data_IF_954366595058
#
_entry.id   IF_954366595058
#
_cell.length_a   1.000
_cell.length_b   1.000
_cell.length_c   1.000
_cell.angle_alpha   90.00
_cell.angle_beta   90.00
_cell.angle_gamma   90.00
#
_symmetry.space_group_name_H-M   'P 1'
#
loop_
_entity.id
_entity.type
_entity.pdbx_description
1 polymer ?
#
# COMPACT_ATOMS: atom_id res chain seq x y z
N UNK A 1 53.56 -40.20 30.71
CA UNK A 1 52.62 -40.60 31.23
C UNK A 1 52.52 -39.85 32.72
N UNK A 2 51.86 -38.40 32.78
CA UNK A 2 50.28 -38.23 31.99
C UNK A 2 50.12 -36.84 32.08
N UNK A 3 49.55 -36.23 31.33
CA UNK A 3 49.17 -34.81 30.85
C UNK A 3 47.78 -34.86 31.10
N UNK A 4 46.96 -34.71 32.20
CA UNK A 4 45.40 -34.24 32.22
C UNK A 4 45.54 -32.65 31.78
N UNK A 5 44.77 -33.13 30.82
CA UNK A 5 43.66 -31.69 30.11
C UNK A 5 42.66 -31.75 30.83
N UNK A 6 42.28 -30.49 31.76
CA UNK A 6 40.88 -30.15 32.58
C UNK A 6 40.11 -29.40 31.35
N UNK A 7 39.10 -30.57 30.99
CA UNK A 7 37.93 -29.61 30.19
C UNK A 7 37.51 -28.90 30.47
N UNK A 8 37.21 -27.88 30.25
CA UNK A 8 36.21 -26.18 30.32
C UNK A 8 35.62 -26.40 29.13
N UNK A 9 34.23 -27.17 29.51
CA UNK A 9 33.17 -26.78 29.24
C UNK A 9 32.95 -25.49 29.12
N UNK A 10 32.98 -24.97 27.93
CA UNK A 10 32.40 -23.22 27.70
C UNK A 10 30.76 -23.38 27.14
N UNK A 11 30.14 -23.44 27.81
CA UNK A 11 28.49 -23.35 27.61
C UNK A 11 28.72 -22.00 26.58
N UNK A 12 28.49 -21.76 25.74
CA UNK A 12 28.25 -20.89 24.55
C UNK A 12 26.74 -21.02 24.63
N UNK A 13 26.25 -19.90 26.17
CA UNK A 13 24.86 -19.84 25.75
C UNK A 13 24.58 -18.44 24.39
N UNK A 14 24.20 -19.29 23.32
CA UNK A 14 23.49 -18.40 22.55
C UNK A 14 22.69 -17.49 22.70
N UNK A 15 22.65 -16.19 22.66
CA UNK A 15 21.84 -15.72 23.81
C UNK A 15 20.83 -15.00 21.97
N UNK A 16 19.89 -15.62 22.36
CA UNK A 16 18.72 -15.23 20.63
C UNK A 16 18.23 -13.99 21.20
N UNK A 17 18.86 -13.18 21.15
CA UNK A 17 18.12 -11.60 20.89
C UNK A 17 16.99 -12.35 19.61
N UNK A 18 15.64 -12.85 20.21
CA UNK A 18 14.78 -12.59 19.33
C UNK A 18 13.78 -10.55 19.24
N UNK A 19 15.01 -10.05 18.52
CA UNK A 19 14.30 -8.81 17.75
C UNK A 19 12.94 -9.12 17.58
N UNK A 20 12.29 -8.90 18.86
CA UNK A 20 10.87 -9.07 17.95
C UNK A 20 10.73 -7.11 17.27
N UNK A 21 11.17 -7.44 15.95
CA UNK A 21 11.10 -6.78 15.00
C UNK A 21 9.12 -6.08 14.89
N UNK A 22 8.97 -5.06 14.94
CA UNK A 22 7.48 -4.78 14.47
C UNK A 22 7.96 -4.77 13.01
N UNK A 23 7.52 -6.42 12.42
CA UNK A 23 7.54 -6.37 10.86
C UNK A 23 6.45 -5.91 10.77
N UNK A 24 5.61 -6.02 9.21
CA UNK A 24 4.48 -5.77 8.68
C UNK A 24 3.26 -6.87 9.19
N UNK A 25 2.68 -6.07 9.71
CA UNK A 25 1.09 -6.31 10.23
C UNK A 25 0.30 -6.56 9.63
N UNK A 26 -0.33 -7.69 9.20
CA UNK A 26 -1.90 -7.60 8.08
C UNK A 26 -3.28 -7.89 8.94
N UNK A 27 -4.23 -7.40 8.77
CA UNK A 27 -5.20 -7.39 9.21
C UNK A 27 -6.41 -7.82 7.60
N UNK A 28 -7.71 -8.58 8.12
CA UNK A 28 -8.25 -8.74 7.15
C UNK A 28 -9.69 -8.95 7.71
N UNK A 29 -10.42 -7.97 6.77
CA UNK A 29 -12.19 -7.66 6.91
C UNK A 29 -12.91 -7.99 6.32
N UNK A 30 -13.64 -8.06 6.42
CA UNK A 30 -15.05 -8.89 5.55
C UNK A 30 -15.75 -7.75 4.63
N UNK A 31 -15.89 -6.21 5.31
CA UNK A 31 -16.46 -5.30 5.56
C UNK A 31 -16.14 -4.05 5.91
N UNK A 32 -16.37 -2.49 5.47
CA UNK A 32 -15.42 -1.67 5.57
C UNK A 32 -15.99 -0.97 7.22
N UNK A 33 -17.21 -1.43 7.54
CA UNK A 33 -17.83 -1.53 8.97
C UNK A 33 -16.64 -1.52 9.76
N UNK A 34 -15.90 -3.44 10.05
CA UNK A 34 -15.51 -3.93 10.41
C UNK A 34 -13.93 -3.40 10.85
N UNK A 35 -13.52 -2.40 9.93
CA UNK A 35 -12.51 -1.55 9.84
C UNK A 35 -12.34 -0.53 11.39
N UNK A 36 -11.57 -0.36 12.40
CA UNK A 36 -11.86 0.36 13.28
C UNK A 36 -11.61 1.28 12.63
N UNK A 37 -12.10 2.72 13.49
CA UNK A 37 -12.71 3.98 13.03
C UNK A 37 -11.51 4.88 13.33
N UNK A 38 -10.24 4.24 13.54
CA UNK A 38 -9.15 4.89 13.77
C UNK A 38 -7.75 4.31 12.70
N UNK A 39 -8.64 3.01 12.18
CA UNK A 39 -7.44 2.81 11.15
C UNK A 39 -6.43 3.39 10.12
N UNK A 40 -5.52 3.41 10.30
CA UNK A 40 -4.38 4.49 9.02
C UNK A 40 -4.46 4.26 8.06
N UNK A 41 -5.68 3.07 7.22
CA UNK A 41 -6.09 3.04 6.44
C UNK A 41 -7.30 3.30 6.02
N UNK A 42 -7.77 4.51 5.47
CA UNK A 42 -9.31 4.63 5.07
C UNK A 42 -9.42 3.87 4.23
N UNK A 43 -10.99 3.37 3.72
CA UNK A 43 -11.30 2.98 2.58
C UNK A 43 -12.79 3.13 2.23
N UNK A 44 -13.20 2.78 0.90
CA UNK A 44 -14.81 3.42 1.06
C UNK A 44 -15.77 2.63 1.49
N UNK A 45 -16.68 3.26 2.21
CA UNK A 45 -17.74 2.97 2.95
C UNK A 45 -18.56 1.28 2.57
N UNK A 46 -18.45 1.11 0.80
CA UNK A 46 -18.68 -0.40 0.72
C UNK A 46 -17.54 -1.23 0.42
N UNK A 47 -15.96 -1.27 0.85
CA UNK A 47 -15.54 -2.33 0.44
C UNK A 47 -15.62 -3.40 1.26
N UNK A 48 -15.21 -4.30 0.37
CA UNK A 48 -15.25 -5.88 0.76
C UNK A 48 -14.12 -6.49 0.85
N UNK A 49 -13.71 -7.71 1.76
CA UNK A 49 -12.51 -8.34 1.12
C UNK A 49 -11.30 -7.16 1.45
N UNK A 50 -11.10 -6.74 2.79
CA UNK A 50 -10.58 -5.67 2.89
C UNK A 50 -8.97 -6.21 3.82
N UNK A 51 -7.59 -6.16 3.21
CA UNK A 51 -6.97 -6.40 3.74
C UNK A 51 -5.64 -5.29 3.90
N UNK A 52 -5.04 -4.75 5.32
CA UNK A 52 -4.72 -3.99 5.45
C UNK A 52 -3.46 -4.32 6.24
N UNK A 53 -1.99 -4.01 5.35
CA UNK A 53 -0.81 -4.11 5.95
C UNK A 53 -0.24 -2.73 6.43
N UNK A 54 0.19 -2.95 7.74
CA UNK A 54 0.77 -1.58 8.56
C UNK A 54 2.08 -2.06 8.31
N UNK A 55 2.88 -0.63 8.13
CA UNK A 55 4.44 -0.45 7.72
C UNK A 55 4.68 0.63 8.75
N UNK A 56 6.04 0.87 8.49
CA UNK A 56 6.28 1.97 9.46
C UNK A 56 6.78 3.15 8.89
N UNK A 57 5.48 3.89 8.84
CA UNK A 57 5.10 5.45 8.33
C UNK A 57 4.48 5.26 7.19
N UNK A 58 4.39 3.97 6.92
CA UNK A 58 3.35 3.96 5.20
C UNK A 58 2.64 2.74 5.54
N UNK A 59 1.16 2.73 4.69
CA UNK A 59 0.43 1.94 5.14
C UNK A 59 -0.35 1.48 3.86
N UNK A 60 -0.91 -0.02 3.49
CA UNK A 60 -1.11 -0.35 2.28
C UNK A 60 -2.59 -1.13 2.19
N UNK A 61 -3.79 -0.99 1.87
CA UNK A 61 -4.37 -1.94 1.85
C UNK A 61 -4.99 -2.75 0.11
N UNK A 62 -5.68 -3.63 0.57
CA UNK A 62 -6.55 -4.36 -0.95
C UNK A 62 -7.73 -4.79 -0.25
N UNK A 63 -8.66 -4.08 -1.25
CA UNK A 63 -10.22 -4.50 -1.41
C UNK A 63 -10.76 -4.72 -2.55
N UNK A 64 -11.78 -5.20 -2.64
CA UNK A 64 -13.02 -5.16 -4.00
C UNK A 64 -14.31 -3.88 -3.76
N UNK A 65 -14.35 -2.83 -4.70
CA UNK A 65 -14.98 -1.77 -4.75
C UNK A 65 -15.10 -1.34 -6.41
N UNK A 66 -16.70 -1.23 -6.93
CA UNK A 66 -16.76 -1.08 -8.23
C UNK A 66 -16.08 0.78 -8.00
N UNK A 67 -15.41 0.65 -9.34
CA UNK A 67 -15.36 2.10 -10.31
C UNK A 67 -16.85 3.49 -9.79
N UNK A 68 -17.39 3.39 -9.89
CA UNK A 68 -17.98 4.36 -9.21
C UNK A 68 -17.99 5.05 -7.98
N UNK A 69 -17.71 3.47 -7.29
CA UNK A 69 -17.84 4.16 -5.46
C UNK A 69 -16.63 4.81 -5.65
N UNK A 70 -15.85 4.07 -6.16
CA UNK A 70 -14.20 4.51 -6.05
C UNK A 70 -14.04 6.20 -6.36
N UNK A 71 -14.08 6.26 -7.39
CA UNK A 71 -14.44 7.46 -7.85
C UNK A 71 -15.09 9.08 -6.85
N UNK A 72 -16.55 8.32 -6.53
CA UNK A 72 -17.01 9.13 -5.54
C UNK A 72 -16.24 9.52 -4.10
N UNK A 73 -15.80 8.43 -3.30
CA UNK A 73 -14.81 7.83 -2.47
C UNK A 73 -13.60 8.95 -2.53
N UNK A 74 -12.92 9.15 -3.73
CA UNK A 74 -11.75 9.82 -3.73
C UNK A 74 -12.23 11.18 -4.14
N UNK A 75 -13.49 11.24 -5.24
CA UNK A 75 -13.51 13.20 -4.78
C UNK A 75 -13.88 13.89 -3.38
N UNK A 76 -14.63 12.68 -2.69
CA UNK A 76 -14.66 13.07 -1.14
C UNK A 76 -13.25 13.29 -0.70
N UNK A 77 -12.65 12.84 -0.63
CA UNK A 77 -11.29 12.84 -0.37
C UNK A 77 -10.86 14.02 -0.49
N UNK A 78 -10.67 13.76 -1.90
CA UNK A 78 -10.15 15.45 -2.22
C UNK A 78 -10.62 16.79 -2.13
N UNK A 79 -12.10 16.74 -1.98
CA UNK A 79 -12.96 17.23 -1.50
C UNK A 79 -12.52 18.20 0.47
N UNK A 80 -11.80 17.43 0.81
CA UNK A 80 -11.49 17.88 2.15
C UNK A 80 -10.06 18.98 2.22
N UNK A 81 -9.29 18.71 0.93
CA UNK A 81 -8.20 19.77 0.69
C UNK A 81 -8.43 20.23 -0.50
N UNK A 82 -9.02 20.94 -0.91
CA UNK A 82 -9.11 21.20 -2.33
C UNK A 82 -7.89 22.07 -2.37
N UNK A 83 -7.06 22.90 -1.99
CA UNK A 83 -6.31 23.63 -2.70
C UNK A 83 -4.87 22.70 -3.05
N UNK A 84 -4.68 21.56 -2.40
CA UNK A 84 -3.77 20.20 -2.63
C UNK A 84 -4.38 19.47 -3.90
N UNK A 85 -5.68 19.57 -4.19
CA UNK A 85 -6.21 18.62 -5.23
C UNK A 85 -6.58 19.31 -6.08
N UNK A 86 -6.64 20.73 -6.69
CA UNK A 86 -7.56 21.21 -7.94
C UNK A 86 -7.19 20.73 -9.06
N UNK A 87 -6.41 20.41 -9.24
CA UNK A 87 -5.65 19.69 -10.84
C UNK A 87 -5.08 18.32 -10.73
N UNK A 88 -6.03 17.54 -10.47
CA UNK A 88 -5.41 16.08 -9.79
C UNK A 88 -4.90 15.56 -11.49
N UNK A 89 -3.92 14.35 -11.85
CA UNK A 89 -3.90 14.32 -12.71
C UNK A 89 -5.05 13.46 -12.81
N UNK A 90 -4.92 12.74 -14.27
CA UNK A 90 -5.61 12.20 -15.09
C UNK A 90 -5.35 10.57 -15.00
N UNK A 91 -6.57 9.82 -13.70
CA UNK A 91 -6.77 8.76 -14.09
C UNK A 91 -6.78 7.40 -14.96
N UNK A 92 -6.74 7.84 -16.16
CA UNK A 92 -6.28 7.38 -17.32
C UNK A 92 -5.03 7.62 -17.94
N UNK A 93 -3.79 8.12 -16.98
CA UNK A 93 -2.48 8.46 -17.44
C UNK A 93 -2.02 7.41 -18.30
N UNK A 94 -2.12 6.47 -17.52
CA UNK A 94 -1.36 5.27 -18.71
C UNK A 94 -1.71 5.23 -19.93
N UNK A 95 -3.60 5.70 -19.97
CA UNK A 95 -3.93 4.79 -21.31
C UNK A 95 -4.13 5.76 -22.22
N UNK A 96 -3.91 7.23 -21.93
CA UNK A 96 -3.52 8.53 -22.50
C UNK A 96 -2.20 8.53 -22.82
N UNK A 97 -1.08 7.70 -22.54
CA UNK A 97 0.49 7.89 -22.70
C UNK A 97 0.60 7.77 -24.36
N UNK A 98 1.78 8.85 -24.79
CA UNK A 98 2.12 8.57 -25.82
C UNK A 98 2.96 7.46 -26.46
N UNK A 99 2.30 6.82 -27.30
CA UNK A 99 2.32 5.22 -27.79
C UNK A 99 3.69 5.06 -27.90
N UNK A 100 5.32 6.09 -28.40
CA UNK A 100 6.32 5.94 -27.77
C UNK A 100 6.51 5.81 -26.46
N UNK A 101 5.85 6.43 -25.55
CA UNK A 101 6.69 6.69 -23.86
C UNK A 101 6.11 5.53 -23.24
N UNK A 102 4.50 5.10 -23.92
CA UNK A 102 3.80 4.03 -23.01
C UNK A 102 4.49 3.26 -22.36
N UNK A 103 5.56 2.55 -23.21
CA UNK A 103 6.28 1.38 -22.28
C UNK A 103 7.13 1.56 -21.38
N UNK A 104 7.76 2.63 -21.43
CA UNK A 104 8.36 3.04 -20.36
C UNK A 104 7.44 3.40 -19.51
N UNK A 105 6.72 4.54 -19.50
CA UNK A 105 5.79 4.53 -18.25
C UNK A 105 4.85 3.45 -17.96
N UNK A 106 4.46 2.47 -18.31
CA UNK A 106 4.00 1.23 -18.15
C UNK A 106 5.42 0.38 -16.82
N UNK A 107 6.74 0.49 -17.11
CA UNK A 107 6.81 0.02 -16.66
C UNK A 107 7.55 0.70 -15.57
N UNK A 108 8.07 1.79 -15.16
CA UNK A 108 7.89 2.99 -14.33
C UNK A 108 6.93 2.62 -13.43
N UNK A 109 5.17 2.58 -13.62
CA UNK A 109 4.04 2.10 -12.76
C UNK A 109 4.76 1.41 -12.38
N UNK A 110 4.99 0.16 -13.10
CA UNK A 110 4.93 -1.32 -12.52
C UNK A 110 5.87 -1.48 -11.02
N UNK A 111 6.74 -0.68 -11.38
CA UNK A 111 8.03 -0.17 -10.22
C UNK A 111 7.54 0.15 -9.33
N UNK A 112 6.88 1.28 -9.34
CA UNK A 112 6.32 1.86 -8.55
C UNK A 112 4.94 1.02 -7.77
N UNK A 113 4.03 0.29 -8.24
CA UNK A 113 3.25 -0.21 -7.71
C UNK A 113 3.89 -1.52 -7.20
N UNK A 114 4.92 -1.73 -7.55
CA UNK A 114 5.82 -3.01 -7.05
C UNK A 114 6.50 -2.93 -5.32
N UNK A 115 6.94 -1.81 -5.78
CA UNK A 115 7.78 -1.22 -4.36
C UNK A 115 7.10 -0.53 -3.38
N UNK A 116 5.32 -0.04 -3.25
CA UNK A 116 4.90 0.36 -2.73
C UNK A 116 3.53 -0.75 -2.04
N UNK A 117 3.09 -1.99 -2.84
CA UNK A 117 2.39 -3.27 -2.88
C UNK A 117 3.17 -4.25 -2.19
N UNK A 118 4.50 -3.90 -2.11
CA UNK A 118 5.49 -5.01 -2.31
C UNK A 118 5.66 -6.38 -2.92
N UNK A 119 5.03 -6.51 -3.93
CA UNK A 119 4.58 -7.37 -4.99
C UNK A 119 4.59 -6.78 -6.32
N UNK A 120 4.76 -6.95 -7.45
CA UNK A 120 4.00 -7.11 -9.07
C UNK A 120 2.70 -7.77 -9.10
N UNK A 121 2.49 -8.37 -8.14
CA UNK A 121 1.14 -9.34 -8.65
C UNK A 121 0.27 -8.55 -7.87
N UNK A 122 -1.15 -8.69 -9.28
CA UNK A 122 -1.97 -7.32 -8.92
C UNK A 122 -1.66 -6.72 -10.24
N UNK A 123 -0.79 -6.19 -10.59
CA UNK A 123 -0.49 -5.04 -11.45
C UNK A 123 -0.71 -5.11 -12.71
N UNK A 124 -1.86 -4.41 -13.90
CA UNK A 124 -2.37 -4.78 -15.03
C UNK A 124 -1.58 -3.40 -15.43
N UNK A 125 -1.85 -3.14 -17.07
CA UNK A 125 -1.48 -1.95 -17.69
C UNK A 125 -2.91 -0.80 -18.21
N UNK A 126 -4.07 -1.32 -17.29
CA UNK A 126 -5.03 -0.58 -17.63
C UNK A 126 -6.06 -0.32 -16.54
N UNK A 127 -5.20 -0.64 -14.89
CA UNK A 127 -5.39 -0.37 -14.15
C UNK A 127 -5.07 1.16 -14.13
N UNK A 128 -6.59 1.79 -13.55
CA UNK A 128 -6.24 3.54 -13.26
C UNK A 128 -6.01 3.75 -11.63
N UNK A 129 -5.28 5.05 -12.30
CA UNK A 129 -4.89 5.78 -10.99
C UNK A 129 -4.77 6.82 -10.36
N UNK A 130 -5.24 6.67 -8.86
CA UNK A 130 -5.88 8.18 -8.03
C UNK A 130 -5.17 8.31 -7.44
N UNK A 131 -4.14 9.60 -7.51
CA UNK A 131 -3.67 10.45 -6.47
C UNK A 131 -4.59 11.49 -5.73
N UNK A 132 -4.54 11.49 -4.41
CA UNK A 132 -5.13 12.55 -3.68
C UNK A 132 -3.99 12.90 -2.82
N UNK A 133 -3.73 14.02 -2.54
CA UNK A 133 -2.98 15.10 -1.37
C UNK A 133 -3.51 15.05 -0.36
N UNK A 134 -3.20 15.03 0.49
CA UNK A 134 -3.66 14.88 1.81
C UNK A 134 -3.02 15.87 3.10
N UNK A 135 -1.75 16.35 2.47
CA UNK A 135 -0.73 16.98 3.55
C UNK A 135 0.12 17.89 2.31
N UNK A 136 0.40 19.70 2.84
CA UNK A 136 1.78 20.02 1.96
C UNK A 136 2.91 18.92 2.25
N UNK A 137 3.01 18.76 3.42
CA UNK A 137 4.54 18.28 3.96
C UNK A 137 4.95 16.90 3.36
N UNK A 138 4.00 16.27 2.81
CA UNK A 138 3.96 14.98 1.43
C UNK A 138 3.15 13.78 2.64
N UNK A 139 1.69 13.87 2.81
CA UNK A 139 1.07 12.92 3.17
C UNK A 139 0.25 12.55 1.56
N UNK A 140 0.16 11.22 1.25
CA UNK A 140 -0.61 10.83 0.18
C UNK A 140 -1.00 9.58 0.34
N UNK A 141 -2.42 9.93 -0.41
CA UNK A 141 -3.08 8.43 -0.58
C UNK A 141 -2.91 8.02 -2.42
N UNK A 142 -2.43 6.79 -3.03
CA UNK A 142 -2.39 6.33 -4.33
C UNK A 142 -3.16 5.36 -3.74
N UNK A 143 -4.31 5.46 -5.19
CA UNK A 143 -5.10 4.21 -5.29
C UNK A 143 -4.61 3.56 -6.53
N UNK A 144 -4.43 2.70 -7.26
CA UNK A 144 -4.53 1.94 -8.01
C UNK A 144 -5.99 0.67 -8.11
N UNK A 145 -6.90 0.87 -9.57
CA UNK A 145 -8.49 0.15 -9.53
C UNK A 145 -7.88 -0.68 -10.70
N UNK A 146 -7.83 -1.37 -10.52
CA UNK A 146 -8.21 -2.78 -11.52
C UNK A 146 -9.62 -2.80 -12.39
N UNK A 147 -9.85 -2.11 -13.44
CA UNK A 147 -11.54 -1.61 -13.67
C UNK A 147 -11.75 -3.23 -14.71
N UNK A 148 -11.26 -4.71 -14.04
CA UNK A 148 -11.68 -5.73 -14.88
C UNK A 148 -12.38 -6.59 -13.87
N UNK A 149 -11.54 -6.38 -12.49
CA UNK A 149 -11.93 -6.98 -11.51
C UNK A 149 -12.40 -6.68 -10.32
N UNK A 150 -12.89 -5.11 -9.96
CA UNK A 150 -13.30 -3.86 -9.07
C UNK A 150 -11.94 -4.26 -7.95
N UNK A 151 -10.13 -5.01 -8.03
CA UNK A 151 -9.65 -4.88 -7.27
C UNK A 151 -9.01 -3.92 -6.69
N UNK A 152 -8.79 -3.29 -5.88
CA UNK A 152 -8.01 -1.64 -5.61
C UNK A 152 -7.10 -1.87 -4.60
N UNK A 153 -6.04 -1.24 -5.26
CA UNK A 153 -4.53 -1.23 -4.22
C UNK A 153 -4.18 -0.28 -3.67
N UNK A 154 -4.13 0.31 -2.59
CA UNK A 154 -4.03 1.64 -2.21
C UNK A 154 -3.04 1.34 -1.14
N UNK A 155 -1.97 2.53 -1.65
CA UNK A 155 -1.12 2.70 -0.96
C UNK A 155 -1.40 4.41 -0.22
N UNK A 156 -0.77 4.45 1.60
CA UNK A 156 -0.80 5.51 1.97
C UNK A 156 0.43 6.35 3.02
N UNK A 157 0.23 7.19 3.06
CA UNK A 157 1.54 7.77 4.03
C UNK A 157 1.08 9.27 4.30
N UNK A 158 1.38 9.38 5.62
CA UNK A 158 0.67 10.50 6.32
C UNK A 158 1.69 10.96 7.31
N UNK A 159 1.53 12.38 7.01
CA UNK A 159 2.73 13.46 7.51
C UNK A 159 1.79 14.66 7.75
#
# INVERSE_FOLDING_TARGET
MSARVRNTNALVACLLIATIGCGPRTETFDNALDVPSGSVVEVPAIATQISVTHLSGQHRATFTADLPDVKQWVNDLRALKPELNANPPSEDSLADANEYLKPTMINEEREAFTLRMGSPSGFTEDMLKFVVVQSPRGGVTTLWHDPDTSSNYLWAVYR
#
